data_IF_997829300119
#
_entry.id   IF_997829300119
#
_cell.length_a   1.000
_cell.length_b   1.000
_cell.length_c   1.000
_cell.angle_alpha   90.00
_cell.angle_beta   90.00
_cell.angle_gamma   90.00
#
_symmetry.space_group_name_H-M   'P 1'
#
loop_
_entity.id
_entity.type
_entity.pdbx_description
1 polymer ?
#
# COMPACT_ATOMS: atom_id res chain seq x y z
N UNK A 1 4.66 -4.24 -13.75
CA UNK A 1 4.17 -3.79 -12.48
C UNK A 1 3.67 -4.09 -11.44
N UNK A 2 3.96 -2.99 -10.50
CA UNK A 2 3.71 -3.12 -9.25
C UNK A 2 2.62 -3.05 -8.00
N UNK A 3 1.87 -3.83 -7.25
CA UNK A 3 1.13 -3.90 -6.93
C UNK A 3 1.11 -4.37 -5.33
N UNK A 4 0.56 -3.84 -4.95
CA UNK A 4 -0.19 -3.66 -3.40
C UNK A 4 -0.99 -4.35 -2.52
N UNK A 5 -0.87 -5.32 -2.44
CA UNK A 5 -1.69 -6.28 -2.09
C UNK A 5 -0.88 -6.53 -0.54
N UNK A 6 -2.55 -7.50 0.53
CA UNK A 6 -2.18 -7.86 1.68
C UNK A 6 -1.87 -9.16 1.70
N UNK A 7 -1.23 -9.61 2.59
CA UNK A 7 0.04 -10.58 2.95
C UNK A 7 -1.25 -11.65 3.69
N UNK A 8 -2.29 -11.62 3.96
CA UNK A 8 -2.97 -13.19 5.20
C UNK A 8 -1.40 -13.83 6.07
N UNK A 9 -0.79 -14.31 5.68
CA UNK A 9 -0.31 -15.35 6.53
C UNK A 9 0.65 -14.76 7.31
N UNK A 10 1.22 -12.98 7.09
CA UNK A 10 2.24 -12.66 7.72
C UNK A 10 1.60 -11.35 8.86
N UNK A 11 0.19 -11.04 8.30
CA UNK A 11 -0.98 -9.69 8.89
C UNK A 11 -0.15 -7.95 8.26
N UNK A 12 0.33 -8.75 6.84
CA UNK A 12 0.79 -7.09 6.64
C UNK A 12 0.31 -6.96 5.01
N UNK A 13 0.44 -5.38 4.55
CA UNK A 13 0.76 -5.36 2.98
C UNK A 13 2.22 -5.29 2.44
N UNK A 14 2.21 -6.29 1.02
CA UNK A 14 2.98 -5.84 0.58
C UNK A 14 2.87 -5.48 -0.75
N UNK A 15 4.52 -4.98 -1.02
CA UNK A 15 4.66 -4.74 -2.67
C UNK A 15 5.19 -5.88 -3.74
N UNK A 16 4.10 -6.10 -4.23
CA UNK A 16 4.79 -7.36 -5.49
C UNK A 16 5.13 -6.82 -6.77
N UNK A 17 6.30 -7.49 -7.39
CA UNK A 17 6.63 -6.92 -8.35
C UNK A 17 6.95 -8.45 -9.33
N UNK A 18 7.46 -8.42 -10.41
CA UNK A 18 8.06 -9.84 -11.15
C UNK A 18 9.23 -9.94 -10.80
N UNK A 19 10.00 -9.25 -10.33
CA UNK A 19 11.19 -9.51 -9.35
C UNK A 19 11.69 -9.52 -7.68
N UNK A 20 10.27 -9.23 -7.11
CA UNK A 20 10.33 -8.74 -6.23
C UNK A 20 9.12 -8.74 -5.31
N UNK A 21 8.98 -9.42 -3.99
CA UNK A 21 8.40 -8.52 -2.65
C UNK A 21 8.89 -8.13 -1.69
N UNK A 22 8.48 -6.63 -1.22
CA UNK A 22 8.69 -5.98 0.00
C UNK A 22 7.45 -5.85 0.81
N UNK A 23 8.00 -6.56 1.91
CA UNK A 23 6.43 -6.30 3.63
C UNK A 23 6.71 -5.09 3.65
N UNK A 24 5.45 -4.39 4.29
CA UNK A 24 5.25 -3.03 4.14
C UNK A 24 5.63 -2.46 6.26
N UNK A 25 6.24 -1.83 6.39
CA UNK A 25 5.97 -0.99 7.83
C UNK A 25 5.39 0.36 7.86
N UNK A 26 4.96 0.57 9.04
CA UNK A 26 4.36 2.16 9.44
C UNK A 26 5.65 2.97 9.10
N UNK A 27 5.45 4.09 8.03
CA UNK A 27 6.64 4.92 7.67
C UNK A 27 7.10 4.51 6.67
N UNK A 28 7.00 3.44 5.91
CA UNK A 28 6.90 3.33 4.55
C UNK A 28 6.55 3.91 3.43
N UNK A 29 6.94 4.61 2.85
CA UNK A 29 6.39 5.76 1.76
C UNK A 29 6.52 5.05 0.24
N UNK A 30 5.36 5.33 -0.38
CA UNK A 30 5.41 4.67 -2.09
C UNK A 30 4.49 5.47 -2.24
N UNK A 31 4.14 5.16 -3.87
CA UNK A 31 3.08 6.20 -4.47
C UNK A 31 2.17 5.20 -5.38
N UNK A 32 1.04 5.41 -4.91
CA UNK A 32 -0.46 5.14 -5.20
C UNK A 32 -1.11 5.57 -6.66
N UNK A 33 -1.62 5.13 -6.76
CA UNK A 33 -2.24 5.01 -8.76
C UNK A 33 -3.91 5.30 -7.98
N UNK A 34 -4.07 6.56 -8.64
CA UNK A 34 -5.69 7.28 -8.20
C UNK A 34 -6.34 7.85 -9.32
N UNK A 35 -7.01 7.03 -10.23
CA UNK A 35 -7.18 7.30 -11.82
C UNK A 35 -6.48 6.86 -12.09
N UNK A 36 -6.23 8.21 -13.19
CA UNK A 36 -5.18 8.62 -13.57
C UNK A 36 -3.58 9.50 -13.07
N UNK A 37 -3.53 9.79 -12.24
CA UNK A 37 -2.68 10.73 -10.73
C UNK A 37 -1.51 9.27 -9.73
N UNK A 38 -0.53 9.47 -9.66
CA UNK A 38 0.22 8.97 -8.90
C UNK A 38 -0.20 9.95 -7.41
N UNK A 39 -0.26 9.46 -6.45
CA UNK A 39 -0.20 10.04 -5.36
C UNK A 39 0.59 10.02 -4.44
N UNK A 40 1.78 10.24 -3.62
CA UNK A 40 2.75 10.05 -2.84
C UNK A 40 1.85 9.66 -1.24
N UNK A 41 2.10 8.39 -0.97
CA UNK A 41 1.31 7.98 0.27
C UNK A 41 2.54 7.37 1.63
N UNK A 42 2.13 7.53 2.51
CA UNK A 42 2.84 6.41 3.19
C UNK A 42 1.86 5.32 4.06
N UNK A 43 2.01 4.69 4.63
CA UNK A 43 1.29 3.59 5.03
C UNK A 43 1.79 3.27 6.41
N UNK A 44 0.88 3.20 7.48
CA UNK A 44 0.42 2.87 9.07
C UNK A 44 -0.31 2.63 9.58
N UNK A 45 -0.33 1.71 10.70
CA UNK A 45 -1.28 0.78 10.88
C UNK A 45 -1.85 1.37 12.37
N UNK A 46 -3.01 1.45 12.78
CA UNK A 46 -3.97 1.64 13.98
C UNK A 46 -4.54 0.37 14.48
N UNK A 47 -6.28 0.56 14.04
CA UNK A 47 -7.19 -0.35 14.13
C UNK A 47 -7.13 -1.61 13.31
N UNK A 48 -7.14 -0.57 11.95
CA UNK A 48 -7.05 -1.62 10.25
C UNK A 48 -5.62 -0.68 10.04
N UNK A 49 -4.76 -1.31 8.79
CA UNK A 49 -4.26 -0.66 7.82
C UNK A 49 -4.20 0.33 6.94
N UNK A 50 -4.29 1.27 7.13
CA UNK A 50 -4.36 2.95 6.12
C UNK A 50 -3.31 3.14 5.47
N UNK A 51 -3.57 4.30 4.33
CA UNK A 51 -2.10 4.98 4.28
C UNK A 51 -2.62 6.29 4.15
N UNK A 52 -2.11 7.37 4.56
CA UNK A 52 -1.94 9.08 3.96
C UNK A 52 -1.43 9.25 3.03
N UNK A 53 -2.11 10.07 2.15
CA UNK A 53 -1.74 11.00 1.54
C UNK A 53 -2.54 12.15 1.16
N UNK A 54 -1.43 13.47 1.22
CA UNK A 54 -2.12 14.90 1.67
C UNK A 54 -2.77 14.88 2.91
N UNK A 55 -3.86 15.08 3.16
CA UNK A 55 -4.16 15.37 4.02
C UNK A 55 -5.51 14.37 4.61
N UNK A 56 -5.50 13.43 3.47
CA UNK A 56 -7.14 12.35 3.62
C UNK A 56 -6.19 10.47 4.46
N UNK A 57 -6.77 10.21 5.20
CA UNK A 57 -6.69 8.64 5.15
C UNK A 57 -7.22 8.18 4.28
N UNK A 58 -7.01 6.73 3.86
CA UNK A 58 -7.33 5.83 3.39
C UNK A 58 -7.13 4.24 3.74
N UNK A 59 -8.02 3.46 4.05
CA UNK A 59 -8.23 2.01 4.35
C UNK A 59 -8.37 0.92 4.18
N UNK A 60 -6.90 0.21 3.58
CA UNK A 60 -7.17 -0.34 2.66
C UNK A 60 -8.08 -1.30 2.74
N UNK A 61 -8.28 -2.02 1.77
CA UNK A 61 -9.45 -3.59 1.89
C UNK A 61 -8.73 -4.40 1.44
N UNK A 62 -8.10 -5.66 2.68
CA UNK A 62 -7.66 -6.64 2.66
C UNK A 62 -7.90 -7.96 0.81
N UNK A 63 -8.96 -7.73 0.57
CA UNK A 63 -9.68 -8.43 -0.83
C UNK A 63 -9.33 -7.48 -1.95
N UNK A 64 -8.73 -6.51 -2.27
CA UNK A 64 -8.61 -5.39 -3.37
C UNK A 64 -6.83 -5.80 -3.20
N UNK A 65 -6.33 -5.67 -4.40
CA UNK A 65 -5.18 -4.71 -4.65
C UNK A 65 -5.21 -3.47 -5.30
N UNK A 66 -3.62 -2.96 -5.04
CA UNK A 66 -3.96 -1.57 -5.94
C UNK A 66 -2.61 -1.08 -6.45
N UNK A 67 -2.42 -0.97 -7.71
CA UNK A 67 -1.15 0.18 -8.26
C UNK A 67 -0.39 0.67 -7.63
N UNK A 68 1.04 0.64 -7.68
CA UNK A 68 1.68 0.85 -6.86
C UNK A 68 2.93 1.10 -7.59
N UNK A 69 4.20 2.18 -7.20
CA UNK A 69 5.18 2.61 -7.40
C UNK A 69 6.06 2.69 -6.10
N UNK A 70 7.04 2.10 -5.97
CA UNK A 70 8.23 2.35 -4.59
C UNK A 70 8.85 4.28 -4.04
#
# INVERSE_FOLDING_TARGET
MEQLVYAYDIDRWTIVSDQSTWELHCGDSFWLKVDEHWLPCRIENDTDWYIIFANAQFYLKPKRSYLVKP
#
